data_IF_010354890264
#
_entry.id   IF_010354890264
#
_cell.length_a   1.000
_cell.length_b   1.000
_cell.length_c   1.000
_cell.angle_alpha   90.00
_cell.angle_beta   90.00
_cell.angle_gamma   90.00
#
_symmetry.space_group_name_H-M   'P 1'
#
loop_
_entity.id
_entity.type
_entity.pdbx_description
1 polymer ?
#
# COMPACT_ATOMS: atom_id res chain seq x y z
N UNK A 1 11.69 -18.70 -11.22
CA UNK A 1 11.57 -17.34 -11.28
C UNK A 1 11.88 -16.96 -12.68
N UNK A 2 10.98 -16.43 -13.41
CA UNK A 2 11.04 -15.66 -14.67
C UNK A 2 11.14 -14.32 -13.63
N UNK A 3 12.75 -13.53 -13.86
CA UNK A 3 13.00 -12.93 -13.04
C UNK A 3 12.74 -11.49 -12.86
N UNK A 4 12.12 -10.72 -12.20
CA UNK A 4 11.61 -9.87 -12.04
C UNK A 4 12.25 -9.02 -12.86
N UNK A 5 11.27 -8.41 -13.87
CA UNK A 5 11.92 -7.47 -14.51
C UNK A 5 12.43 -5.95 -14.12
N UNK A 6 12.01 -5.36 -12.98
CA UNK A 6 12.56 -4.32 -12.37
C UNK A 6 13.04 -4.43 -11.17
N UNK A 7 14.59 -4.08 -11.04
CA UNK A 7 15.11 -4.09 -9.92
C UNK A 7 15.22 -3.04 -8.92
N UNK A 8 14.68 -1.69 -9.70
CA UNK A 8 14.68 -0.80 -8.89
C UNK A 8 13.74 0.51 -9.13
N UNK A 9 13.16 1.27 -8.81
CA UNK A 9 12.62 2.63 -9.08
C UNK A 9 13.14 3.25 -10.36
N UNK A 10 14.45 3.83 -10.39
CA UNK A 10 14.96 4.02 -11.59
C UNK A 10 14.72 3.20 -12.95
N UNK A 11 14.72 2.22 -12.27
CA UNK A 11 14.47 1.03 -13.84
C UNK A 11 13.42 1.24 -14.49
N UNK A 12 12.45 0.88 -13.04
CA UNK A 12 11.07 0.90 -13.84
C UNK A 12 10.34 2.26 -14.51
N UNK A 13 10.76 3.83 -13.25
CA UNK A 13 10.94 4.73 -14.32
C UNK A 13 11.59 4.95 -15.63
N UNK A 14 12.31 4.68 -15.87
CA UNK A 14 12.91 4.70 -17.31
C UNK A 14 12.56 3.36 -18.36
N UNK A 15 11.42 2.61 -17.81
CA UNK A 15 10.89 1.41 -18.59
C UNK A 15 9.49 2.20 -19.10
N UNK A 16 9.11 2.91 -18.22
CA UNK A 16 7.28 3.52 -17.90
C UNK A 16 7.95 5.25 -17.67
N UNK A 17 8.00 5.78 -18.83
CA UNK A 17 8.55 7.72 -18.57
C UNK A 17 6.99 7.92 -18.05
N UNK A 18 7.38 8.63 -17.31
CA UNK A 18 6.12 9.17 -16.43
C UNK A 18 5.63 10.45 -17.38
N UNK A 19 4.47 10.39 -17.98
CA UNK A 19 3.70 11.52 -18.62
C UNK A 19 4.11 11.53 -20.28
N UNK A 20 3.27 11.23 -21.45
CA UNK A 20 2.66 11.88 -21.96
C UNK A 20 1.13 11.41 -22.84
N UNK A 21 -0.11 12.19 -22.21
CA UNK A 21 -1.60 11.75 -22.63
C UNK A 21 -1.80 12.94 -24.02
N UNK A 22 -2.02 12.08 -25.33
CA UNK A 22 -2.32 12.62 -25.89
C UNK A 22 -3.82 12.59 -26.31
N UNK A 23 -4.28 11.56 -25.27
CA UNK A 23 -5.59 10.69 -25.16
C UNK A 23 -5.93 10.43 -23.85
N UNK A 24 -6.58 11.35 -22.74
CA UNK A 24 -6.95 10.44 -21.36
C UNK A 24 -5.95 10.30 -20.36
N UNK A 25 -6.35 11.36 -19.68
CA UNK A 25 -5.69 11.30 -17.74
C UNK A 25 -6.12 9.63 -17.37
N UNK A 26 -5.13 9.11 -17.15
CA UNK A 26 -5.68 7.92 -16.14
C UNK A 26 -4.81 8.44 -14.86
N UNK A 27 -5.43 7.91 -13.97
CA UNK A 27 -4.69 8.17 -12.51
C UNK A 27 -5.36 7.12 -11.61
N UNK A 28 -3.59 6.94 -10.81
CA UNK A 28 -3.30 5.67 -10.23
C UNK A 28 -3.20 6.22 -8.76
N UNK A 29 -3.69 5.96 -7.52
CA UNK A 29 -3.99 6.56 -6.09
C UNK A 29 -2.75 5.04 -5.77
N UNK A 30 -2.28 5.84 -5.26
CA UNK A 30 -1.33 4.51 -4.13
C UNK A 30 -0.89 4.68 -2.76
N UNK A 31 -0.63 3.97 -1.65
CA UNK A 31 -0.43 4.07 -0.11
C UNK A 31 0.91 3.27 -0.49
N UNK A 32 1.95 4.03 0.80
CA UNK A 32 2.65 2.95 1.52
C UNK A 32 2.25 1.85 1.81
N UNK A 33 3.31 0.39 1.68
CA UNK A 33 2.56 -1.08 1.81
C UNK A 33 2.51 -1.51 2.81
N UNK A 34 3.38 -0.73 4.20
CA UNK A 34 3.02 -0.65 5.46
C UNK A 34 1.52 -0.30 5.84
N UNK A 35 1.45 1.05 5.65
CA UNK A 35 0.27 1.94 5.82
C UNK A 35 -0.81 0.93 5.40
N UNK A 36 -1.16 0.88 4.06
CA UNK A 36 -1.92 -0.12 3.15
C UNK A 36 -2.66 -1.22 4.27
N UNK A 37 -1.46 -2.19 4.61
CA UNK A 37 -1.48 -3.40 5.10
C UNK A 37 -2.07 -3.38 6.49
N UNK A 38 -1.39 -2.40 7.63
CA UNK A 38 -1.86 -1.72 8.38
C UNK A 38 -3.69 -1.51 8.63
N UNK A 39 -3.78 -0.62 7.52
CA UNK A 39 -5.30 -0.08 7.87
C UNK A 39 -5.84 -0.99 7.43
N UNK A 40 -5.80 -1.94 6.07
CA UNK A 40 -6.75 -2.93 5.52
C UNK A 40 -7.00 -3.90 6.78
N UNK A 41 -5.90 -4.58 7.95
CA UNK A 41 -5.98 -5.18 8.41
C UNK A 41 -7.16 -4.44 9.57
N UNK A 42 -6.69 -3.98 10.23
CA UNK A 42 -7.78 -3.09 11.68
C UNK A 42 -9.31 -2.92 10.76
N UNK A 43 -8.86 -2.50 9.55
CA UNK A 43 -10.47 -2.47 8.40
C UNK A 43 -11.44 -4.52 8.93
N UNK A 44 -10.85 -4.69 8.03
CA UNK A 44 -11.08 -6.36 7.91
C UNK A 44 -11.28 -6.93 8.55
N UNK A 45 -9.66 -6.84 9.22
CA UNK A 45 -9.51 -8.30 11.11
C UNK A 45 -11.00 -7.34 11.94
N UNK A 46 -10.48 -6.01 12.46
CA UNK A 46 -10.99 -5.97 13.90
C UNK A 46 -12.01 -5.59 13.96
N UNK A 47 -12.71 -4.86 12.47
CA UNK A 47 -13.93 -3.91 12.93
C UNK A 47 -15.30 -5.41 11.89
N UNK A 48 -14.46 -5.82 11.06
CA UNK A 48 -15.40 -6.66 10.25
C UNK A 48 -15.35 -7.99 10.72
N UNK A 49 -14.28 -8.13 11.25
CA UNK A 49 -13.97 -9.90 11.96
C UNK A 49 -14.15 -11.06 10.96
N UNK A 50 -13.64 -10.31 9.37
CA UNK A 50 -13.18 -10.85 8.34
C UNK A 50 -11.80 -10.81 8.00
N UNK A 51 -10.93 -12.01 9.22
CA UNK A 51 -9.65 -12.31 9.12
C UNK A 51 -9.35 -13.96 8.85
N UNK A 52 -9.98 -14.05 7.67
CA UNK A 52 -9.98 -15.84 7.88
C UNK A 52 -10.21 -16.52 9.27
N UNK A 53 -9.30 -17.77 10.01
CA UNK A 53 -9.63 -18.13 10.66
C UNK A 53 -8.55 -17.61 11.64
N UNK A 54 -7.79 -16.58 10.98
CA UNK A 54 -6.59 -15.97 12.34
C UNK A 54 -7.61 -14.91 13.54
N UNK A 55 -8.64 -14.91 13.12
CA UNK A 55 -9.08 -13.77 14.30
C UNK A 55 -8.70 -12.29 13.78
N UNK A 56 -7.65 -11.91 15.55
CA UNK A 56 -7.18 -10.90 15.06
C UNK A 56 -5.96 -10.98 15.39
N UNK A 57 -5.19 -12.04 15.02
CA UNK A 57 -4.11 -12.16 15.39
C UNK A 57 -2.82 -11.65 13.85
N UNK A 58 -2.32 -11.09 14.22
CA UNK A 58 -1.42 -10.66 13.03
C UNK A 58 -0.95 -11.18 12.29
N UNK A 59 0.65 -12.00 13.11
CA UNK A 59 1.08 -12.70 12.98
C UNK A 59 0.72 -14.00 11.84
N UNK A 60 -0.51 -14.49 12.18
CA UNK A 60 -1.31 -15.93 12.10
C UNK A 60 -1.95 -15.69 10.14
N UNK A 61 -2.60 -14.10 9.92
CA UNK A 61 -3.13 -13.61 9.42
C UNK A 61 -1.82 -13.22 7.96
N UNK A 62 -0.94 -12.94 8.22
CA UNK A 62 0.50 -12.04 7.47
C UNK A 62 1.02 -13.65 7.06
N UNK A 63 1.19 -14.52 7.96
CA UNK A 63 2.00 -16.01 7.23
C UNK A 63 1.25 -16.53 6.56
N UNK A 64 -0.55 -16.93 6.65
CA UNK A 64 -1.14 -17.39 5.73
C UNK A 64 -1.51 -16.45 4.57
N UNK A 65 -1.38 -15.41 4.34
CA UNK A 65 -1.48 -14.72 3.57
C UNK A 65 -0.17 -14.61 2.59
N UNK A 66 0.80 -14.29 3.09
CA UNK A 66 1.76 -14.90 2.62
C UNK A 66 2.00 -16.28 1.38
N UNK A 67 1.58 -16.98 2.15
CA UNK A 67 1.65 -18.32 1.52
C UNK A 67 0.66 -17.92 0.54
N UNK A 68 -0.77 -18.03 0.55
CA UNK A 68 -1.38 -17.14 -0.34
C UNK A 68 -0.86 -16.76 -1.57
N UNK A 69 -0.25 -15.64 -1.36
CA UNK A 69 0.17 -14.28 -2.30
C UNK A 69 1.15 -15.26 -3.21
N UNK A 70 2.29 -16.05 -2.16
CA UNK A 70 3.55 -16.57 -3.20
C UNK A 70 2.57 -17.83 -4.12
N UNK A 71 1.59 -18.56 -3.39
CA UNK A 71 1.20 -19.93 -4.17
C UNK A 71 0.10 -18.64 -5.04
N UNK A 72 -0.20 -18.26 -5.76
CA UNK A 72 -0.79 -17.13 -6.73
C UNK A 72 0.37 -16.41 -7.33
N UNK A 73 0.90 -16.28 -6.90
CA UNK A 73 2.51 -15.73 -8.15
C UNK A 73 3.03 -16.87 -8.98
N UNK A 74 3.33 -18.14 -7.84
CA UNK A 74 3.56 -19.46 -8.62
C UNK A 74 2.46 -19.58 -9.70
N UNK A 75 1.69 -19.64 -9.64
CA UNK A 75 0.54 -19.92 -11.05
C UNK A 75 -0.07 -18.90 -11.61
N UNK A 76 0.70 -18.23 -12.89
CA UNK A 76 -0.04 -17.00 -13.41
C UNK A 76 -0.90 -17.11 -14.09
N UNK A 77 -0.94 -18.98 -14.73
CA UNK A 77 -2.06 -19.36 -15.86
C UNK A 77 -3.18 -19.61 -15.16
N UNK A 78 -3.49 -19.51 -13.75
CA UNK A 78 -4.38 -19.90 -13.11
C UNK A 78 -4.86 -18.32 -13.17
N UNK A 79 -6.56 -19.03 -12.56
CA UNK A 79 -7.16 -17.65 -11.98
C UNK A 79 -6.84 -17.15 -10.42
N UNK A 80 -6.61 -15.96 -10.54
CA UNK A 80 -5.86 -15.27 -8.98
C UNK A 80 -7.34 -15.54 -8.31
N UNK A 81 -7.75 -16.32 -7.47
CA UNK A 81 -8.45 -16.28 -6.32
C UNK A 81 -9.34 -15.03 -6.18
N UNK A 82 -10.18 -14.32 -6.63
CA UNK A 82 -11.02 -13.02 -6.47
C UNK A 82 -11.71 -13.29 -5.41
N UNK A 83 -11.60 -13.20 -4.28
CA UNK A 83 -12.20 -13.30 -2.88
C UNK A 83 -12.08 -11.76 -2.38
N UNK A 84 -12.70 -11.72 -1.29
CA UNK A 84 -12.85 -10.65 -0.02
C UNK A 84 -11.59 -9.80 0.32
N UNK A 85 -10.58 -10.96 0.52
CA UNK A 85 -9.36 -10.61 1.33
C UNK A 85 -8.42 -10.32 0.16
N UNK A 86 -8.21 -11.07 -0.80
CA UNK A 86 -7.45 -10.91 -2.05
C UNK A 86 -7.38 -9.40 -2.75
N UNK A 87 -8.73 -8.99 -2.43
CA UNK A 87 -9.17 -7.14 -3.30
C UNK A 87 -9.16 -6.65 -2.23
N UNK A 88 -8.68 -6.74 -1.05
CA UNK A 88 -8.43 -5.68 -0.10
C UNK A 88 -6.84 -5.99 0.15
N UNK A 89 -6.46 -7.24 0.18
CA UNK A 89 -4.95 -7.34 0.32
C UNK A 89 -3.76 -7.40 -0.46
N UNK A 90 -4.11 -8.03 -1.95
CA UNK A 90 -2.94 -8.19 -2.83
C UNK A 90 -2.20 -6.63 -3.08
N UNK A 91 -1.37 -7.16 -3.46
CA UNK A 91 -0.24 -6.14 -4.09
C UNK A 91 -1.46 -5.14 -4.70
N UNK A 92 -1.12 -3.60 -4.96
CA UNK A 92 -1.56 -2.56 -5.72
C UNK A 92 -1.59 -2.95 -7.34
N UNK A 93 -0.14 -2.98 -6.93
CA UNK A 93 0.45 -3.58 -8.66
C UNK A 93 0.01 -4.86 -9.05
N UNK A 94 -0.61 -5.80 -8.75
CA UNK A 94 -1.23 -6.29 -9.74
C UNK A 94 -3.23 -6.67 -9.79
N UNK A 95 -2.96 -4.97 -9.59
CA UNK A 95 -4.52 -4.47 -10.25
C UNK A 95 -4.10 -3.59 -11.06
N UNK A 96 -5.63 -2.83 -12.10
CA UNK A 96 -5.51 -1.83 -12.77
C UNK A 96 -4.41 -2.25 -14.22
N UNK A 97 -4.27 -3.49 -14.67
CA UNK A 97 -3.71 -3.98 -15.40
C UNK A 97 -1.85 -2.97 -15.39
N UNK A 98 -1.24 -2.94 -14.06
CA UNK A 98 -0.12 -2.21 -14.53
C UNK A 98 1.63 -2.39 -14.92
N UNK A 99 0.94 -3.52 -15.10
CA UNK A 99 2.06 -4.72 -16.53
C UNK A 99 1.64 -4.18 -17.59
N UNK A 100 0.63 -3.64 -18.21
CA UNK A 100 0.81 -3.54 -19.51
C UNK A 100 0.41 -1.52 -19.49
N UNK A 101 0.04 -1.32 -18.59
CA UNK A 101 -0.06 0.47 -18.70
C UNK A 101 0.39 1.21 -18.00
N UNK A 102 0.83 0.74 -16.75
CA UNK A 102 1.68 1.79 -15.88
C UNK A 102 2.19 2.97 -16.56
N UNK A 103 2.88 3.14 -17.43
CA UNK A 103 3.55 4.36 -18.07
C UNK A 103 2.51 5.27 -18.67
N UNK A 104 0.99 4.81 -18.64
CA UNK A 104 -0.16 5.37 -18.77
C UNK A 104 -0.67 6.06 -17.78
N UNK A 105 -0.42 5.82 -16.73
CA UNK A 105 -0.94 6.31 -15.47
C UNK A 105 -0.12 7.55 -14.41
N UNK A 106 -0.76 8.48 -14.18
CA UNK A 106 -0.65 9.97 -13.64
C UNK A 106 -0.81 8.57 -11.87
N UNK A 107 0.48 8.57 -11.53
CA UNK A 107 0.40 8.00 -9.93
C UNK A 107 0.87 8.72 -8.61
N UNK A 108 -0.48 9.00 -8.15
CA UNK A 108 -0.71 9.80 -6.49
C UNK A 108 -0.43 9.13 -5.88
N UNK A 109 0.10 9.72 -4.87
CA UNK A 109 0.85 8.75 -3.81
C UNK A 109 -0.19 9.63 -2.15
N UNK A 110 -0.73 8.56 -1.86
CA UNK A 110 -1.80 9.42 -0.29
C UNK A 110 -1.29 8.24 1.00
N UNK A 111 -1.17 9.27 1.46
CA UNK A 111 -1.13 8.62 2.67
C UNK A 111 -1.33 10.08 3.98
N UNK A 112 -1.55 9.00 5.27
CA UNK A 112 -1.83 9.96 6.20
C UNK A 112 -0.87 10.33 6.97
N UNK A 113 -1.86 11.69 7.47
CA UNK A 113 -0.63 12.96 8.44
C UNK A 113 0.43 13.78 7.05
N UNK A 114 1.56 14.02 7.12
CA UNK A 114 2.19 14.99 6.91
C UNK A 114 1.88 14.67 4.91
N UNK A 115 1.60 13.20 4.11
CA UNK A 115 1.67 13.32 3.14
C UNK A 115 0.20 13.99 2.44
N UNK A 116 -0.59 13.99 2.93
CA UNK A 116 -2.26 14.79 2.84
C UNK A 116 -2.08 16.20 1.90
N UNK A 117 -1.02 17.10 2.48
CA UNK A 117 -0.90 17.80 1.59
C UNK A 117 -0.07 17.87 -0.03
N UNK A 118 0.81 16.89 0.07
CA UNK A 118 1.27 16.32 -0.99
C UNK A 118 0.16 16.05 -2.22
N UNK A 119 -0.90 14.95 -1.63
CA UNK A 119 -1.89 14.03 -2.70
C UNK A 119 -2.84 15.39 -3.05
N UNK A 120 -3.32 16.45 -2.11
CA UNK A 120 -4.04 17.40 -2.77
C UNK A 120 -2.99 17.90 -3.61
N UNK A 121 -2.15 18.53 -3.67
CA UNK A 121 -1.43 19.02 -4.19
C UNK A 121 -1.25 18.54 -5.61
N UNK A 122 -0.62 17.55 -5.89
CA UNK A 122 -0.69 16.13 -7.15
C UNK A 122 -1.96 15.85 -7.88
N UNK A 123 -3.01 15.66 -7.07
CA UNK A 123 -3.95 15.76 -7.32
C UNK A 123 -4.75 17.08 -8.38
N UNK A 124 -4.67 17.93 -7.39
CA UNK A 124 -4.61 19.50 -8.03
C UNK A 124 -3.97 19.55 -9.53
N UNK A 125 -2.97 19.30 -9.73
CA UNK A 125 -1.75 19.33 -10.80
C UNK A 125 -2.21 18.38 -11.68
N UNK A 126 -2.47 17.43 -11.73
CA UNK A 126 -3.34 16.43 -12.30
C UNK A 126 -4.60 16.76 -13.35
N UNK A 127 -5.15 17.10 -12.38
CA UNK A 127 -6.86 17.36 -12.84
C UNK A 127 -6.56 18.72 -13.86
N UNK A 128 -6.11 19.99 -13.18
CA UNK A 128 -5.46 21.14 -14.12
C UNK A 128 -5.05 20.56 -15.46
N UNK A 129 -4.10 19.80 -15.43
CA UNK A 129 -3.44 19.09 -16.83
C UNK A 129 -4.04 18.52 -17.39
N UNK A 130 -5.18 17.80 -17.31
CA UNK A 130 -6.31 17.49 -18.11
C UNK A 130 -7.65 18.62 -17.86
N UNK A 131 -7.30 19.87 -17.92
CA UNK A 131 -8.16 21.12 -18.30
C UNK A 131 -9.26 20.79 -17.83
N UNK A 132 -9.51 20.13 -16.38
CA UNK A 132 -10.79 20.28 -15.74
C UNK A 132 -10.28 21.93 -15.35
N UNK A 133 -12.10 22.58 -15.42
CA UNK A 133 -12.60 23.57 -15.21
C UNK A 133 -12.19 23.87 -13.38
N UNK A 134 -11.12 24.96 -13.10
CA UNK A 134 -11.13 25.56 -11.49
C UNK A 134 -11.94 25.29 -10.47
N UNK A 135 -13.32 25.67 -10.89
CA UNK A 135 -13.87 25.64 -9.89
C UNK A 135 -14.54 24.29 -9.69
N UNK A 136 -14.85 23.30 -10.68
CA UNK A 136 -14.78 21.60 -10.55
C UNK A 136 -14.14 21.14 -9.82
N UNK A 137 -12.31 21.52 -10.05
CA UNK A 137 -11.05 20.77 -8.98
C UNK A 137 -11.18 22.01 -7.46
N UNK A 138 -11.66 22.56 -6.82
CA UNK A 138 -11.60 23.11 -6.05
C UNK A 138 -12.83 23.02 -5.32
N UNK A 139 -13.87 22.56 -6.01
CA UNK A 139 -15.42 21.27 -5.77
C UNK A 139 -14.73 20.33 -5.13
N UNK A 140 -14.25 18.98 -5.63
CA UNK A 140 -13.47 17.96 -5.91
C UNK A 140 -12.15 18.64 -4.54
N UNK A 141 -11.69 18.93 -3.99
CA UNK A 141 -10.33 19.35 -3.43
C UNK A 141 -10.77 19.51 -2.22
N UNK A 142 -11.89 20.60 -1.76
CA UNK A 142 -12.87 20.85 -0.66
C UNK A 142 -13.57 19.62 0.00
N UNK A 143 -14.33 19.12 -1.01
CA UNK A 143 -15.00 17.63 -0.50
C UNK A 143 -14.05 16.61 0.49
N UNK A 144 -12.99 16.70 -0.68
CA UNK A 144 -12.19 15.90 -0.04
C UNK A 144 -11.31 15.92 1.55
N UNK A 145 -11.06 17.37 1.38
CA UNK A 145 -10.72 17.89 2.67
C UNK A 145 -11.70 17.58 3.84
N UNK A 146 -13.00 17.98 3.46
CA UNK A 146 -14.09 18.70 4.39
C UNK A 146 -14.72 16.84 5.15
N UNK A 147 -15.06 16.12 3.86
CA UNK A 147 -15.40 14.85 4.47
C UNK A 147 -14.65 13.59 4.86
N UNK A 148 -14.90 12.90 6.02
CA UNK A 148 -14.36 11.85 6.07
C UNK A 148 -14.91 10.55 6.10
N UNK A 149 -14.19 9.39 5.60
CA UNK A 149 -15.14 8.38 4.95
C UNK A 149 -15.19 7.63 6.51
N UNK A 150 -16.51 6.90 6.56
CA UNK A 150 -16.60 6.51 7.88
C UNK A 150 -15.54 4.98 8.52
N UNK A 151 -14.94 4.64 7.72
CA UNK A 151 -14.14 3.58 7.69
C UNK A 151 -12.42 4.20 8.24
N UNK A 152 -12.26 5.88 8.09
CA UNK A 152 -10.88 6.23 9.03
C UNK A 152 -10.58 6.01 10.20
N UNK A 153 -9.06 4.94 10.18
CA UNK A 153 -8.50 4.53 11.09
C UNK A 153 -7.60 5.62 11.93
N UNK A 154 -7.86 6.97 11.81
CA UNK A 154 -7.44 7.55 12.47
C UNK A 154 -7.46 8.45 13.97
N UNK A 155 -8.81 8.14 14.08
CA UNK A 155 -9.43 8.76 15.40
C UNK A 155 -9.30 7.33 16.37
N UNK A 156 -9.10 8.34 17.60
CA UNK A 156 -9.61 8.03 19.10
C UNK A 156 -9.02 6.75 19.28
N UNK A 157 -9.76 5.90 20.10
CA UNK A 157 -9.33 4.42 20.11
C UNK A 157 -8.56 3.58 18.62
N UNK A 158 -8.77 3.94 17.63
CA UNK A 158 -8.70 3.62 16.24
C UNK A 158 -6.44 3.77 16.20
N UNK A 159 -6.06 4.97 16.78
CA UNK A 159 -4.75 5.49 16.32
C UNK A 159 -4.02 4.38 17.71
N UNK A 160 -4.79 4.18 18.53
CA UNK A 160 -4.17 3.23 19.22
C UNK A 160 -3.99 1.90 19.15
N UNK A 161 -4.58 1.42 18.37
CA UNK A 161 -4.81 0.00 18.05
C UNK A 161 -4.16 0.17 16.53
N UNK A 162 -4.34 1.07 15.59
CA UNK A 162 -2.88 1.60 14.50
C UNK A 162 -2.03 1.88 15.01
N UNK A 163 -1.17 2.20 16.49
CA UNK A 163 0.16 1.89 17.18
C UNK A 163 0.12 0.64 17.42
N UNK A 164 -0.51 0.07 18.10
CA UNK A 164 -0.36 -1.70 18.39
C UNK A 164 -0.16 -2.66 17.39
N UNK A 165 -0.65 -1.98 16.21
CA UNK A 165 -0.30 -3.09 14.94
C UNK A 165 1.03 -2.86 14.29
N UNK A 166 1.15 -1.54 14.48
CA UNK A 166 2.38 -1.05 13.69
C UNK A 166 3.37 -1.83 14.85
N UNK A 167 3.45 -1.38 16.19
CA UNK A 167 4.43 -1.94 17.25
C UNK A 167 4.87 -3.24 16.74
N UNK A 168 3.70 -4.26 16.69
CA UNK A 168 3.73 -5.61 16.68
C UNK A 168 4.80 -6.01 15.23
N UNK A 169 4.21 -5.48 14.49
CA UNK A 169 4.78 -5.68 13.28
C UNK A 169 6.59 -5.41 13.09
N UNK A 170 6.81 -3.81 13.89
CA UNK A 170 7.88 -3.59 13.28
C UNK A 170 8.56 -4.20 15.06
N UNK A 171 8.24 -4.53 15.44
CA UNK A 171 9.07 -5.86 16.70
C UNK A 171 9.19 -6.77 16.44
N UNK A 172 9.11 -7.07 15.50
CA UNK A 172 9.12 -8.84 14.52
C UNK A 172 9.93 -8.49 13.16
N UNK A 173 11.19 -8.56 12.97
CA UNK A 173 11.88 -8.70 11.52
C UNK A 173 11.20 -9.63 10.81
N UNK A 174 10.87 -10.88 11.59
CA UNK A 174 10.20 -11.94 10.68
C UNK A 174 8.72 -11.79 10.01
N UNK A 175 7.78 -11.05 10.49
CA UNK A 175 6.67 -10.25 9.75
C UNK A 175 6.84 -9.33 8.91
N UNK A 176 7.80 -8.40 9.16
CA UNK A 176 8.39 -7.33 8.43
C UNK A 176 8.57 -7.76 7.33
N UNK A 177 9.61 -8.79 6.98
CA UNK A 177 10.15 -9.25 5.95
C UNK A 177 9.09 -10.03 5.34
N UNK A 178 8.10 -10.62 5.60
CA UNK A 178 7.16 -11.42 5.03
C UNK A 178 6.02 -10.26 4.05
N UNK A 179 6.17 -8.97 4.98
CA UNK A 179 4.65 -8.23 4.24
C UNK A 179 6.11 -7.56 3.13
N UNK A 180 7.26 -7.31 2.88
CA UNK A 180 7.78 -6.77 2.32
C UNK A 180 8.04 -7.53 1.17
N UNK A 181 8.17 -9.04 1.10
CA UNK A 181 8.52 -10.04 -0.13
C UNK A 181 6.84 -10.02 -0.55
N UNK A 182 5.71 -9.95 -0.33
CA UNK A 182 4.34 -9.91 -0.45
C UNK A 182 4.27 -8.57 -1.20
N UNK A 183 4.87 -7.32 -1.32
CA UNK A 183 4.50 -5.68 -1.56
C UNK A 183 6.34 -5.22 -2.05
N UNK A 184 6.94 -6.54 -2.45
CA UNK A 184 8.23 -5.42 -2.73
C UNK A 184 8.22 -4.75 -3.92
N UNK A 185 7.27 -5.31 -5.26
CA UNK A 185 6.69 -4.81 -6.24
C UNK A 185 6.39 -3.79 -6.08
N UNK A 186 5.40 -3.28 -5.11
CA UNK A 186 4.43 -1.93 -4.86
C UNK A 186 5.47 -0.74 -4.36
N UNK A 187 6.39 -1.65 -3.58
CA UNK A 187 7.42 -0.57 -2.73
C UNK A 187 8.58 -0.24 -3.68
N UNK A 188 9.11 -0.99 -4.73
CA UNK A 188 9.99 -0.85 -6.32
C UNK A 188 9.20 -0.06 -7.18
N UNK A 189 8.33 -0.63 -7.53
CA UNK A 189 6.98 0.68 -8.67
C UNK A 189 6.77 1.64 -8.27
N UNK A 190 6.74 2.10 -7.23
CA UNK A 190 5.31 3.28 -6.65
C UNK A 190 6.50 4.15 -6.18
N UNK A 191 7.83 3.50 -5.48
CA UNK A 191 9.03 4.39 -4.85
C UNK A 191 9.01 4.59 -3.62
N UNK A 192 8.40 3.37 -2.68
CA UNK A 192 8.36 4.03 -1.24
C UNK A 192 9.40 3.58 -0.66
N UNK A 193 9.48 3.96 0.26
CA UNK A 193 10.75 3.01 1.24
C UNK A 193 10.96 1.85 2.07
N UNK A 194 11.80 1.36 1.37
CA UNK A 194 11.05 -0.25 1.77
C UNK A 194 12.25 -0.58 3.27
N UNK A 195 11.69 -1.13 4.51
CA UNK A 195 11.65 -1.12 5.29
C UNK A 195 13.17 -1.95 5.87
N UNK A 196 13.95 -1.62 6.38
CA UNK A 196 14.97 -1.98 6.85
C UNK A 196 15.58 -3.06 8.03
N UNK A 197 14.92 -4.52 7.28
CA UNK A 197 14.67 -5.38 8.45
C UNK A 197 15.92 -6.21 9.38
N UNK A 198 17.23 -5.49 8.59
CA UNK A 198 18.28 -5.31 9.79
C UNK A 198 18.37 -4.66 10.91
N UNK A 199 17.66 -3.01 10.58
CA UNK A 199 17.23 -1.83 11.30
C UNK A 199 16.84 -2.80 12.56
N UNK A 200 15.49 -2.78 12.08
CA UNK A 200 14.74 -3.81 12.89
C UNK A 200 15.16 -4.59 13.76
N UNK A 201 15.53 -5.42 12.87
CA UNK A 201 16.60 -6.49 14.11
C UNK A 201 17.46 -6.16 15.15
N UNK A 202 18.18 -5.32 14.68
CA UNK A 202 19.08 -4.49 16.16
C UNK A 202 18.61 -3.62 17.10
N UNK A 203 17.16 -3.18 16.60
CA UNK A 203 16.50 -2.35 17.62
C UNK A 203 15.63 -3.34 18.32
N UNK A 204 15.17 -4.52 18.07
CA UNK A 204 14.79 -6.12 19.02
C UNK A 204 15.86 -6.40 19.73
N UNK A 205 16.92 -6.67 19.09
CA UNK A 205 17.87 -7.31 20.50
C UNK A 205 18.74 -6.19 21.24
N UNK A 206 18.75 -4.98 21.16
CA UNK A 206 18.86 -4.15 22.35
C UNK A 206 17.97 -3.35 23.45
N UNK A 207 16.49 -3.63 23.25
CA UNK A 207 15.55 -3.70 24.06
C UNK A 207 15.48 -5.00 24.84
N UNK A 208 15.78 -6.17 24.29
CA UNK A 208 15.82 -7.70 24.89
C UNK A 208 16.96 -7.26 25.89
N UNK A 209 18.05 -6.55 25.66
CA UNK A 209 19.15 -6.60 26.19
C UNK A 209 19.25 -6.03 27.63
N UNK A 210 18.22 -4.86 27.15
CA UNK A 210 17.70 -3.71 28.32
C UNK A 210 17.16 -4.06 29.30
N UNK A 211 15.89 -5.13 29.08
CA UNK A 211 15.11 -5.75 30.00
C UNK A 211 15.39 -6.93 30.40
N UNK A 212 16.77 -7.21 30.70
CA UNK A 212 17.42 -8.16 31.14
C UNK A 212 18.41 -7.39 32.29
#
# INVERSE_FOLDING_TARGET
MKQSDFHSYNSAKAAFPLFAPEKGTMIALVRDPVERFVSGFIDKCYFENRCNECGKSLSCFLIEFYEKTMRSSRNPTGSIEDNYMTRHFFPQNWQCEFSNYMGNYSVIKYSSGKGKSAFYKDLKKVLSSAKVPESKVEFVLERLKNERTRHTTHQGFLKDLTRRVYNELYSSPFLMELLIRIYYQDFVLFGFEIPDVKEISAKVQSKREQSL
#
